data_IF_053261406402
#
_entry.id   IF_053261406402
#
_cell.length_a   1.000
_cell.length_b   1.000
_cell.length_c   1.000
_cell.angle_alpha   90.00
_cell.angle_beta   90.00
_cell.angle_gamma   90.00
#
_symmetry.space_group_name_H-M   'P 1'
#
loop_
_entity.id
_entity.type
_entity.pdbx_description
1 polymer ?
#
# COMPACT_ATOMS: atom_id res chain seq x y z
N UNK A 1 -33.76 -11.64 -64.30
CA UNK A 1 -33.27 -12.93 -63.20
C UNK A 1 -32.27 -11.80 -62.20
N UNK A 2 -33.05 -11.72 -61.01
CA UNK A 2 -32.29 -10.89 -60.17
C UNK A 2 -31.83 -11.57 -59.42
N UNK A 3 -30.55 -10.96 -58.89
CA UNK A 3 -29.41 -12.08 -57.92
C UNK A 3 -29.80 -11.62 -56.33
N UNK A 4 -30.50 -12.60 -55.61
CA UNK A 4 -30.99 -12.11 -54.32
C UNK A 4 -29.84 -12.60 -53.03
N UNK A 5 -28.51 -11.77 -53.54
CA UNK A 5 -28.14 -12.46 -52.15
C UNK A 5 -28.32 -11.77 -50.63
N UNK A 6 -28.69 -12.82 -49.84
CA UNK A 6 -28.69 -12.72 -48.73
C UNK A 6 -27.70 -12.45 -47.55
N UNK A 7 -27.96 -10.93 -47.00
CA UNK A 7 -26.93 -10.59 -46.25
C UNK A 7 -26.68 -11.77 -44.56
N UNK A 8 -25.62 -12.59 -44.45
CA UNK A 8 -25.93 -13.22 -42.91
C UNK A 8 -26.09 -12.33 -41.97
N UNK A 9 -27.49 -12.60 -41.30
CA UNK A 9 -27.95 -11.95 -39.93
C UNK A 9 -26.32 -12.21 -39.19
N UNK A 10 -26.31 -10.34 -38.48
CA UNK A 10 -25.53 -10.10 -37.40
C UNK A 10 -26.60 -10.61 -36.02
N UNK A 11 -26.19 -12.18 -35.50
CA UNK A 11 -26.75 -12.46 -34.58
C UNK A 11 -26.48 -11.67 -33.29
N UNK A 12 -27.01 -10.60 -32.57
CA UNK A 12 -26.60 -10.16 -31.74
C UNK A 12 -26.01 -10.83 -30.50
N UNK A 13 -24.71 -10.52 -30.37
CA UNK A 13 -23.65 -11.07 -29.46
C UNK A 13 -24.76 -10.56 -28.25
N UNK A 14 -24.69 -11.26 -27.53
CA UNK A 14 -25.39 -10.79 -26.02
C UNK A 14 -24.59 -10.34 -25.08
N UNK A 15 -24.89 -9.21 -24.89
CA UNK A 15 -23.96 -8.21 -24.04
C UNK A 15 -23.65 -8.46 -22.73
N UNK A 16 -22.71 -9.29 -22.59
CA UNK A 16 -21.89 -9.86 -21.09
C UNK A 16 -22.60 -8.60 -20.13
N UNK A 17 -23.82 -9.24 -19.09
CA UNK A 17 -24.17 -8.06 -18.14
C UNK A 17 -23.19 -7.44 -17.45
N UNK A 18 -22.91 -6.48 -18.12
CA UNK A 18 -21.91 -5.83 -17.16
C UNK A 18 -21.91 -5.06 -15.68
N UNK A 19 -21.75 -5.41 -14.89
CA UNK A 19 -21.57 -5.25 -13.30
C UNK A 19 -21.38 -3.92 -12.94
N UNK A 20 -23.00 -3.19 -12.23
CA UNK A 20 -22.56 -2.07 -11.89
C UNK A 20 -21.21 -1.81 -11.60
N UNK A 21 -20.50 -0.55 -11.40
CA UNK A 21 -19.16 0.00 -10.64
C UNK A 21 -19.63 -0.47 -8.76
N UNK A 22 -20.43 0.73 -8.81
CA UNK A 22 -20.74 0.31 -7.09
C UNK A 22 -20.76 -1.27 -6.50
N UNK A 23 -21.19 -2.38 -7.58
CA UNK A 23 -21.56 -3.93 -7.26
C UNK A 23 -19.76 -4.03 -5.98
N UNK A 24 -18.54 -3.11 -6.84
CA UNK A 24 -17.42 -3.79 -6.27
C UNK A 24 -17.28 -3.11 -4.39
N UNK A 25 -17.66 -1.78 -4.69
CA UNK A 25 -17.74 -1.62 -3.25
C UNK A 25 -18.91 -2.27 -2.34
N UNK A 26 -20.41 -2.50 -2.63
CA UNK A 26 -20.92 -3.45 -1.70
C UNK A 26 -20.22 -4.75 -1.66
N UNK A 27 -19.76 -5.16 -2.40
CA UNK A 27 -18.87 -6.75 -1.83
C UNK A 27 -17.96 -6.52 -1.19
N UNK A 28 -16.98 -5.10 -1.32
CA UNK A 28 -16.29 -4.99 -0.39
C UNK A 28 -16.65 -4.62 1.02
N UNK A 29 -17.46 -4.29 0.71
CA UNK A 29 -18.65 -3.67 2.23
C UNK A 29 -19.21 -5.19 3.30
N UNK A 30 -19.68 -5.68 2.21
CA UNK A 30 -19.95 -7.29 3.08
C UNK A 30 -19.01 -8.10 3.16
N UNK A 31 -18.31 -8.63 2.15
CA UNK A 31 -17.05 -9.13 2.75
C UNK A 31 -16.48 -9.07 4.14
N UNK A 32 -15.31 -7.42 4.09
CA UNK A 32 -15.18 -7.01 5.08
C UNK A 32 -15.59 -6.70 6.57
N UNK A 33 -16.96 -6.33 6.05
CA UNK A 33 -17.93 -6.18 7.39
C UNK A 33 -18.35 -7.47 7.92
N UNK A 34 -18.06 -8.67 7.41
CA UNK A 34 -18.38 -9.81 7.83
C UNK A 34 -17.03 -10.41 8.22
N UNK A 35 -15.97 -9.94 8.15
CA UNK A 35 -14.78 -10.63 7.91
C UNK A 35 -14.09 -9.62 9.81
N UNK A 36 -14.73 -8.37 9.73
CA UNK A 36 -14.60 -7.98 11.35
C UNK A 36 -15.99 -7.96 12.25
N UNK A 37 -16.97 -8.75 11.52
CA UNK A 37 -17.91 -8.46 11.84
C UNK A 37 -18.47 -8.75 13.98
N UNK A 38 -17.50 -9.07 14.62
CA UNK A 38 -17.25 -9.25 16.00
C UNK A 38 -16.81 -7.81 16.50
N UNK A 39 -15.67 -7.25 16.09
CA UNK A 39 -15.57 -5.61 16.13
C UNK A 39 -16.69 -4.63 16.06
N UNK A 40 -17.28 -4.86 14.80
CA UNK A 40 -18.20 -3.90 14.37
C UNK A 40 -19.34 -3.91 15.36
N UNK A 41 -19.61 -5.16 16.05
CA UNK A 41 -20.91 -5.63 16.28
C UNK A 41 -20.89 -5.33 17.81
N UNK A 42 -19.79 -5.43 18.88
CA UNK A 42 -18.95 -4.71 19.70
C UNK A 42 -18.65 -3.50 20.20
N UNK A 43 -18.23 -3.42 21.31
CA UNK A 43 -17.62 -2.15 21.67
C UNK A 43 -16.02 -2.70 21.95
N UNK A 44 -15.63 -3.94 21.56
CA UNK A 44 -14.54 -3.94 22.17
C UNK A 44 -12.94 -3.06 20.93
N UNK A 45 -11.78 -3.37 21.45
CA UNK A 45 -10.84 -2.78 21.24
C UNK A 45 -10.38 -4.15 20.05
N UNK A 46 -10.03 -3.79 18.70
CA UNK A 46 -9.63 -4.92 17.75
C UNK A 46 -8.07 -5.09 18.32
N UNK A 47 -7.70 -6.32 18.51
CA UNK A 47 -6.56 -6.55 18.97
C UNK A 47 -5.30 -6.05 17.98
N UNK A 48 -4.16 -5.39 18.87
CA UNK A 48 -2.89 -5.66 17.75
C UNK A 48 -2.13 -5.80 19.22
N UNK A 49 -0.77 -6.70 18.73
CA UNK A 49 0.50 -6.57 19.86
C UNK A 49 1.41 -4.80 19.85
N UNK A 50 1.59 -4.64 19.25
CA UNK A 50 2.08 -3.22 18.82
C UNK A 50 1.05 -1.99 19.26
N UNK A 51 -0.15 -2.46 19.00
CA UNK A 51 -1.37 -1.17 19.26
C UNK A 51 -1.50 -1.63 21.01
N UNK A 52 -1.51 -2.76 21.57
CA UNK A 52 -1.43 -2.74 23.13
C UNK A 52 -0.15 -2.49 23.81
N UNK A 53 1.08 -2.21 23.42
CA UNK A 53 2.10 -2.20 23.46
C UNK A 53 2.43 -1.06 23.85
N UNK A 54 2.23 0.06 22.97
CA UNK A 54 2.64 2.04 22.65
C UNK A 54 1.30 2.65 21.69
N UNK A 55 0.79 1.74 20.82
CA UNK A 55 0.16 2.26 20.40
C UNK A 55 -1.45 3.47 20.47
N UNK A 56 -1.96 2.32 21.55
CA UNK A 56 -3.05 3.11 21.95
C UNK A 56 -2.72 4.36 22.56
N UNK A 57 -2.10 3.94 23.80
CA UNK A 57 -1.86 5.36 24.85
C UNK A 57 -0.88 6.64 23.94
N UNK A 58 -0.01 6.40 22.62
CA UNK A 58 0.48 7.41 22.00
C UNK A 58 -1.24 8.04 21.19
N UNK A 59 -2.11 7.50 20.70
CA UNK A 59 -2.90 8.02 19.89
C UNK A 59 -3.88 8.23 20.68
N UNK A 60 -4.24 8.27 22.25
CA UNK A 60 -5.21 8.49 23.47
C UNK A 60 -4.97 9.92 23.37
N UNK A 61 -3.11 10.27 23.93
CA UNK A 61 -2.75 11.51 24.39
C UNK A 61 -2.43 12.00 23.13
N UNK A 62 -2.36 12.00 22.12
CA UNK A 62 -2.79 12.37 20.67
C UNK A 62 -4.01 13.41 21.01
N UNK A 63 -4.94 12.35 20.48
CA UNK A 63 -6.72 13.03 20.63
C UNK A 63 -6.84 13.83 21.40
N UNK A 64 -6.81 13.48 23.23
CA UNK A 64 -6.95 14.23 23.98
C UNK A 64 -6.19 16.34 23.98
N UNK A 65 -4.89 15.64 23.80
CA UNK A 65 -4.31 17.61 23.66
C UNK A 65 -4.82 18.01 22.44
N UNK A 66 -5.24 17.27 20.98
CA UNK A 66 -6.14 18.28 19.98
C UNK A 66 -7.38 18.18 19.94
N UNK A 67 -7.70 17.62 20.65
CA UNK A 67 -9.63 17.88 21.42
C UNK A 67 -9.12 19.14 21.84
N UNK A 68 -8.35 19.64 23.00
CA UNK A 68 -8.18 20.83 23.96
C UNK A 68 -7.67 21.62 23.50
N UNK A 69 -7.41 22.00 21.67
CA UNK A 69 -6.61 22.92 21.37
C UNK A 69 -5.08 22.67 21.25
N UNK A 70 -4.61 21.48 21.91
CA UNK A 70 -3.02 21.91 22.28
C UNK A 70 -2.37 20.67 21.30
N UNK A 71 -1.58 21.27 20.82
CA UNK A 71 -0.89 20.33 19.69
C UNK A 71 0.29 19.47 20.62
N UNK A 72 0.58 18.34 20.62
CA UNK A 72 1.50 17.72 20.94
C UNK A 72 2.76 17.20 20.73
N UNK A 73 3.93 18.29 21.44
CA UNK A 73 4.89 18.49 20.95
C UNK A 73 6.12 17.57 21.85
N UNK A 74 5.67 17.03 23.17
CA UNK A 74 6.26 17.01 24.46
C UNK A 74 5.38 15.70 25.01
N UNK A 75 5.75 14.45 24.75
CA UNK A 75 4.87 12.99 25.88
C UNK A 75 5.71 12.93 26.92
N UNK A 76 5.41 13.47 28.17
CA UNK A 76 6.06 13.19 29.67
C UNK A 76 5.79 11.64 30.02
N UNK A 77 5.25 10.62 29.61
CA UNK A 77 4.89 9.35 29.93
C UNK A 77 5.91 8.70 29.45
N UNK A 78 6.50 8.45 28.64
CA UNK A 78 7.49 7.72 27.69
C UNK A 78 8.93 8.46 28.43
N UNK A 79 9.70 7.18 28.86
CA UNK A 79 10.87 7.31 29.46
C UNK A 79 11.24 8.74 29.68
N UNK A 80 10.75 9.18 30.96
CA UNK A 80 10.62 10.44 31.63
C UNK A 80 10.53 11.93 30.87
N UNK A 81 9.97 11.61 29.43
CA UNK A 81 9.41 12.44 28.67
C UNK A 81 10.24 12.58 26.95
N UNK A 82 9.61 12.60 25.75
CA UNK A 82 10.43 12.35 24.58
C UNK A 82 9.73 13.09 24.01
N UNK A 83 10.44 13.80 22.97
CA UNK A 83 10.12 14.67 21.67
C UNK A 83 8.68 13.93 20.80
N UNK A 84 7.04 14.56 21.18
CA UNK A 84 6.38 13.32 20.36
C UNK A 84 6.53 13.44 18.80
N UNK A 85 6.29 14.38 18.35
CA UNK A 85 6.05 14.18 16.66
C UNK A 85 7.46 13.66 16.11
N UNK A 86 8.84 13.93 16.77
CA UNK A 86 10.26 14.05 16.23
C UNK A 86 10.99 12.36 16.44
N UNK A 87 9.84 11.88 17.80
CA UNK A 87 10.25 10.53 18.14
C UNK A 87 9.22 9.31 17.38
N UNK A 88 8.60 9.78 16.29
CA UNK A 88 7.42 9.33 16.07
C UNK A 88 6.48 8.44 16.56
N UNK A 89 6.76 8.80 17.65
CA UNK A 89 6.02 8.18 19.35
C UNK A 89 3.87 8.20 18.77
N UNK A 90 4.48 9.17 18.58
CA UNK A 90 2.45 9.22 17.80
C UNK A 90 1.88 8.41 16.75
N UNK A 91 2.64 7.95 15.76
CA UNK A 91 2.61 7.04 14.64
C UNK A 91 1.93 7.85 13.71
N UNK A 92 0.76 7.38 13.03
CA UNK A 92 0.06 7.42 12.15
C UNK A 92 -1.00 8.85 12.52
N UNK A 93 -0.65 9.69 13.77
CA UNK A 93 -1.62 10.93 14.29
C UNK A 93 -1.90 11.78 13.27
N UNK A 94 -0.92 12.13 12.29
CA UNK A 94 -1.15 13.51 11.73
C UNK A 94 -1.28 12.97 9.83
N UNK A 95 -1.69 11.01 9.82
CA UNK A 95 -2.22 10.99 8.85
C UNK A 95 -3.81 11.42 8.68
N UNK A 96 -4.02 12.20 7.72
CA UNK A 96 -5.63 12.86 7.81
C UNK A 96 -6.85 11.58 8.21
N UNK A 97 -6.91 10.69 7.67
CA UNK A 97 -7.51 9.32 7.82
C UNK A 97 -8.10 8.80 9.34
N UNK A 98 -6.73 8.97 9.71
CA UNK A 98 -6.49 8.67 11.37
C UNK A 98 -6.55 9.40 12.40
N UNK A 99 -5.85 10.87 11.88
CA UNK A 99 -6.33 11.90 13.02
C UNK A 99 -7.96 12.29 12.67
N UNK A 100 -8.74 11.93 11.97
CA UNK A 100 -10.33 12.26 11.68
C UNK A 100 -10.90 11.21 12.26
N UNK A 101 -10.46 9.72 12.34
CA UNK A 101 -11.06 8.91 13.52
C UNK A 101 -11.12 9.24 14.43
N UNK A 102 -9.55 9.36 15.07
CA UNK A 102 -9.56 10.23 16.33
C UNK A 102 -10.25 11.16 16.98
N UNK A 103 -10.46 12.62 15.76
CA UNK A 103 -10.88 13.14 16.60
C UNK A 103 -12.86 12.96 16.99
N UNK A 104 -12.96 12.00 15.76
CA UNK A 104 -14.79 11.75 16.16
C UNK A 104 -15.01 10.56 17.12
N UNK A 105 -14.00 9.80 16.76
CA UNK A 105 -14.52 8.31 17.82
C UNK A 105 -13.68 7.93 19.33
N UNK A 106 -14.00 7.65 20.21
CA UNK A 106 -13.20 6.49 20.87
C UNK A 106 -11.65 5.91 20.29
N UNK A 107 -10.11 6.54 20.46
CA UNK A 107 -9.35 5.89 20.78
C UNK A 107 -9.47 4.08 20.24
N UNK A 108 -9.34 3.37 20.73
CA UNK A 108 -10.14 1.74 20.57
C UNK A 108 -11.18 1.46 19.49
N UNK A 109 -12.02 2.32 19.37
CA UNK A 109 -12.58 1.97 18.37
C UNK A 109 -11.84 2.65 16.85
N UNK A 110 -11.57 3.86 16.72
CA UNK A 110 -10.69 4.83 15.75
C UNK A 110 -9.64 3.43 15.30
N UNK A 111 -8.98 2.63 16.26
CA UNK A 111 -7.88 2.06 15.83
C UNK A 111 -8.43 1.13 14.84
N UNK A 112 -9.54 0.36 15.45
CA UNK A 112 -9.75 -0.29 14.45
C UNK A 112 -10.42 -0.22 13.16
N UNK A 113 -11.47 0.69 13.15
CA UNK A 113 -12.13 1.46 12.24
C UNK A 113 -10.82 1.85 10.98
N UNK A 114 -10.09 2.59 11.44
CA UNK A 114 -8.99 2.77 10.39
C UNK A 114 -8.25 1.61 9.54
N UNK A 115 -8.08 0.88 10.12
CA UNK A 115 -7.48 -0.69 9.65
C UNK A 115 -9.07 -0.94 8.41
N UNK A 116 -9.85 -1.43 9.21
CA UNK A 116 -11.16 -1.79 8.39
C UNK A 116 -11.34 -0.70 6.96
N UNK A 117 -11.36 0.97 6.93
CA UNK A 117 -11.13 1.38 5.76
C UNK A 117 -10.35 1.26 5.24
N UNK A 118 -8.95 1.44 5.38
CA UNK A 118 -8.01 1.16 4.81
C UNK A 118 -7.98 -0.53 3.83
N UNK A 119 -8.30 -1.32 4.67
CA UNK A 119 -8.90 -2.66 4.05
C UNK A 119 -10.04 -2.23 2.56
N UNK A 120 -10.59 -2.23 2.58
CA UNK A 120 -11.86 -1.68 1.23
C UNK A 120 -11.62 -0.37 0.74
N UNK A 121 -10.62 0.40 1.00
CA UNK A 121 -9.91 1.55 0.11
C UNK A 121 -8.86 0.95 -0.49
N UNK A 122 -8.33 -0.53 -0.36
CA UNK A 122 -7.50 -0.91 -1.20
C UNK A 122 -7.57 -1.25 -2.24
N UNK A 123 -9.07 -2.72 -2.14
CA UNK A 123 -9.61 -2.87 -2.85
C UNK A 123 -10.03 -1.90 -4.00
N UNK A 124 -10.83 -0.54 -3.13
CA UNK A 124 -11.64 0.31 -4.68
C UNK A 124 -10.31 1.12 -5.22
N UNK A 125 -9.30 1.39 -4.74
CA UNK A 125 -8.26 1.42 -5.49
C UNK A 125 -7.45 0.77 -6.46
N UNK A 126 -7.46 -0.80 -6.17
CA UNK A 126 -6.85 -1.62 -7.43
C UNK A 126 -7.69 -1.58 -8.28
N UNK A 127 -9.14 -1.69 -7.77
CA UNK A 127 -10.16 -1.62 -8.99
C UNK A 127 -9.82 -1.04 -9.92
N UNK A 128 -9.91 0.79 -9.51
CA UNK A 128 -9.75 2.03 -10.10
C UNK A 128 -8.93 2.13 -10.81
N UNK A 129 -7.01 1.50 -10.39
CA UNK A 129 -5.93 1.48 -11.38
C UNK A 129 -6.24 0.72 -12.46
N UNK A 130 -7.06 -0.84 -12.29
CA UNK A 130 -7.10 -1.86 -13.25
C UNK A 130 -8.01 -1.22 -14.32
N UNK A 131 -8.98 -0.59 -13.80
CA UNK A 131 -9.98 -0.03 -14.50
C UNK A 131 -8.96 1.21 -15.60
N UNK A 132 -7.62 2.32 -14.95
CA UNK A 132 -6.98 2.82 -16.05
C UNK A 132 -6.28 2.43 -16.71
N UNK A 133 -6.04 0.87 -17.08
CA UNK A 133 -5.02 0.07 -17.40
C UNK A 133 -6.03 -0.40 -19.02
N UNK A 134 -7.17 -0.13 -19.05
CA UNK A 134 -8.37 -0.36 -19.69
C UNK A 134 -8.70 -2.24 -20.20
N UNK A 135 -8.56 -2.90 -18.68
CA UNK A 135 -8.62 -4.29 -18.91
C UNK A 135 -10.12 -3.92 -18.08
N UNK A 136 -10.71 -5.50 -18.55
CA UNK A 136 -12.27 -5.75 -18.40
C UNK A 136 -12.34 -5.26 -16.96
N UNK A 137 -14.02 -5.37 -16.88
CA UNK A 137 -14.04 -5.07 -15.10
C UNK A 137 -14.27 -6.38 -14.69
N UNK A 138 -14.67 -7.94 -14.81
CA UNK A 138 -14.22 -8.95 -13.92
C UNK A 138 -13.16 -8.95 -13.61
N UNK A 139 -11.85 -8.42 -14.56
CA UNK A 139 -10.53 -8.79 -14.04
C UNK A 139 -10.36 -7.59 -12.68
N UNK A 140 -10.56 -6.31 -13.15
CA UNK A 140 -10.52 -5.55 -11.93
C UNK A 140 -11.01 -5.74 -10.36
N UNK A 141 -12.38 -6.64 -10.83
CA UNK A 141 -13.16 -6.87 -9.72
C UNK A 141 -12.12 -8.18 -9.04
N UNK A 142 -11.83 -8.59 -9.74
CA UNK A 142 -11.07 -10.06 -9.14
C UNK A 142 -9.74 -9.49 -8.61
N UNK A 143 -8.97 -8.52 -9.25
CA UNK A 143 -7.86 -7.73 -8.60
C UNK A 143 -8.41 -6.74 -7.43
N UNK A 144 -9.39 -6.50 -7.41
CA UNK A 144 -9.85 -5.69 -6.22
C UNK A 144 -10.19 -6.44 -4.79
N UNK A 145 -10.74 -7.27 -4.89
CA UNK A 145 -11.12 -8.52 -4.15
C UNK A 145 -9.73 -9.52 -3.28
N UNK A 146 -9.26 -9.87 -4.48
CA UNK A 146 -7.88 -10.37 -4.22
C UNK A 146 -6.58 -9.59 -3.11
N UNK A 147 -6.76 -8.53 -3.91
CA UNK A 147 -6.22 -7.03 -3.25
C UNK A 147 -6.13 -7.08 -1.78
N UNK A 148 -7.53 -6.77 -1.56
CA UNK A 148 -7.98 -6.48 -0.45
C UNK A 148 -7.85 -7.29 0.66
N UNK A 149 -7.97 -8.45 0.36
CA UNK A 149 -7.90 -9.39 1.05
C UNK A 149 -7.05 -10.75 1.47
N UNK A 150 -5.90 -10.47 0.70
CA UNK A 150 -4.85 -10.72 0.15
C UNK A 150 -4.43 -11.08 2.10
N UNK A 151 -3.96 -12.34 2.48
CA UNK A 151 -3.44 -12.67 4.02
C UNK A 151 -2.30 -11.96 4.68
N UNK A 152 -1.79 -11.14 3.97
CA UNK A 152 -0.29 -10.21 4.60
C UNK A 152 -1.50 -8.85 4.66
N UNK A 153 -2.53 -8.33 4.55
CA UNK A 153 -3.89 -7.81 4.77
C UNK A 153 -3.89 -7.48 6.03
N UNK A 154 -4.85 -8.93 6.04
CA UNK A 154 -5.39 -9.18 7.18
C UNK A 154 -4.86 -9.69 8.25
N UNK A 155 -3.64 -10.61 8.14
CA UNK A 155 -2.39 -10.82 9.39
C UNK A 155 -1.91 -10.24 9.67
N UNK A 156 -1.47 -8.56 9.38
CA UNK A 156 -0.80 -7.45 10.05
C UNK A 156 -1.78 -7.24 11.28
N UNK A 157 -3.36 -6.97 10.82
CA UNK A 157 -4.13 -6.58 11.85
C UNK A 157 -3.43 -7.28 13.28
N UNK A 158 -2.87 -8.28 13.60
CA UNK A 158 -2.75 -9.10 14.48
C UNK A 158 -1.35 -8.48 14.95
N UNK A 159 -0.69 -8.21 14.67
CA UNK A 159 0.35 -7.39 14.77
C UNK A 159 0.37 -6.13 14.97
N UNK A 160 -0.70 -5.21 14.88
CA UNK A 160 -1.13 -4.20 14.86
C UNK A 160 -0.37 -3.01 14.29
N UNK A 161 0.36 -3.60 13.06
CA UNK A 161 1.28 -2.96 12.33
C UNK A 161 0.48 -2.21 11.13
N UNK A 162 -0.02 -1.17 11.45
CA UNK A 162 -0.85 0.07 11.01
C UNK A 162 -0.22 0.46 9.45
N UNK A 163 0.70 1.19 9.72
CA UNK A 163 1.93 1.76 8.86
C UNK A 163 1.63 1.06 8.13
N UNK A 164 2.31 -0.02 7.98
CA UNK A 164 2.78 -1.23 6.81
C UNK A 164 0.57 -1.37 5.94
N UNK A 165 -0.12 -1.58 6.53
CA UNK A 165 -1.22 -1.75 6.11
C UNK A 165 -1.79 -0.57 5.31
N UNK A 166 -1.76 0.75 6.02
CA UNK A 166 -1.90 1.75 5.23
C UNK A 166 -0.88 1.68 3.96
N UNK A 167 0.45 1.86 4.00
CA UNK A 167 0.98 1.77 2.76
C UNK A 167 0.66 1.01 1.67
N UNK A 168 0.56 -0.36 2.07
CA UNK A 168 -0.19 -1.45 1.15
C UNK A 168 -1.13 -0.81 0.71
N UNK A 169 -2.33 -0.21 1.22
CA UNK A 169 -3.72 0.13 0.92
C UNK A 169 -3.89 1.13 -0.01
N UNK A 170 -2.64 1.92 -0.14
CA UNK A 170 -2.48 3.66 -0.88
C UNK A 170 -1.78 2.80 -2.36
N UNK A 171 -1.02 1.87 -1.92
CA UNK A 171 0.10 1.50 -3.15
C UNK A 171 -0.90 1.37 -4.95
N UNK A 172 -1.96 0.62 -4.35
CA UNK A 172 -3.09 0.77 -5.93
C UNK A 172 -3.55 2.39 -6.21
N UNK A 173 -3.59 3.25 -5.53
CA UNK A 173 -3.67 4.76 -5.72
C UNK A 173 -2.86 5.34 -6.15
N UNK A 174 -1.50 5.01 -5.36
CA UNK A 174 -0.47 5.52 -6.18
C UNK A 174 -0.23 5.60 -7.61
N UNK A 175 -0.08 3.92 -7.87
CA UNK A 175 -0.15 3.44 -9.64
C UNK A 175 -1.30 4.02 -10.27
N UNK A 176 -2.61 4.29 -9.73
CA UNK A 176 -3.20 4.67 -10.52
C UNK A 176 -3.48 6.29 -10.71
N UNK A 177 -2.62 7.33 -9.65
CA UNK A 177 -2.34 8.42 -9.52
C UNK A 177 -1.20 8.68 -10.66
N UNK A 178 -0.26 7.91 -10.96
CA UNK A 178 0.73 7.82 -11.75
C UNK A 178 0.37 7.61 -13.04
N UNK A 179 -0.48 6.54 -13.13
CA UNK A 179 -1.20 6.23 -14.79
C UNK A 179 -1.73 7.18 -15.27
N UNK A 180 -3.21 7.84 -14.49
CA UNK A 180 -3.84 9.09 -14.25
C UNK A 180 -2.92 10.23 -15.37
N UNK A 181 -1.45 10.30 -14.51
CA UNK A 181 -0.66 11.55 -14.52
C UNK A 181 0.00 10.84 -16.22
N UNK A 182 0.67 10.39 -16.35
CA UNK A 182 0.59 9.63 -17.48
C UNK A 182 -0.05 9.79 -18.61
N UNK A 183 -1.36 9.30 -18.80
CA UNK A 183 -2.33 9.09 -19.62
C UNK A 183 -3.11 11.20 -20.18
N UNK A 184 -3.24 11.70 -18.85
CA UNK A 184 -3.80 12.87 -19.57
C UNK A 184 -3.42 13.79 -18.06
N UNK A 185 -1.87 14.46 -18.47
CA UNK A 185 -1.30 14.99 -17.29
C UNK A 185 -1.64 16.59 -17.89
N UNK A 186 -2.03 16.84 -16.15
CA UNK A 186 -2.99 18.06 -15.79
C UNK A 186 -2.60 18.46 -14.70
N UNK A 187 -2.84 19.87 -14.19
CA UNK A 187 -2.61 20.03 -12.93
C UNK A 187 -3.19 19.51 -11.25
N UNK A 188 -4.34 18.46 -11.88
CA UNK A 188 -4.66 17.76 -10.86
C UNK A 188 -4.43 16.11 -11.22
N UNK A 189 -3.60 15.40 -12.22
CA UNK A 189 -3.30 14.25 -12.03
C UNK A 189 -1.89 15.13 -11.36
N UNK A 190 -0.94 15.92 -11.51
CA UNK A 190 0.20 16.11 -10.70
C UNK A 190 -0.40 16.64 -9.68
N UNK A 191 -1.17 17.60 -8.83
CA UNK A 191 -1.46 17.16 -7.17
C UNK A 191 -1.92 15.84 -7.04
N UNK A 192 -2.68 15.04 -7.63
CA UNK A 192 -2.82 14.13 -6.92
C UNK A 192 -2.18 13.01 -6.84
N UNK A 193 -0.50 12.68 -7.20
CA UNK A 193 0.86 12.04 -7.48
C UNK A 193 1.14 12.55 -6.21
N UNK A 194 1.42 14.04 -5.73
CA UNK A 194 2.13 14.79 -4.62
C UNK A 194 1.30 14.36 -3.25
N UNK A 195 -0.18 14.44 -3.36
CA UNK A 195 -1.03 14.53 -2.40
C UNK A 195 -0.76 12.70 -1.97
N UNK A 196 -1.31 12.20 -2.57
CA UNK A 196 -0.68 10.42 -2.28
C UNK A 196 0.79 10.30 -1.87
N UNK A 197 2.05 10.92 -2.20
CA UNK A 197 3.07 10.27 -2.03
C UNK A 197 3.03 11.08 -0.38
N UNK A 198 2.86 12.71 -0.26
CA UNK A 198 2.89 13.03 0.99
C UNK A 198 2.08 12.13 1.86
N UNK A 199 0.79 11.33 1.37
CA UNK A 199 0.09 10.86 2.65
C UNK A 199 0.63 9.90 2.50
N UNK A 200 1.41 8.70 2.11
CA UNK A 200 1.92 7.67 2.31
C UNK A 200 2.97 7.95 3.16
N UNK A 201 3.78 9.22 3.06
CA UNK A 201 4.74 9.36 4.06
C UNK A 201 4.36 9.94 5.64
N UNK A 202 2.78 10.44 5.42
CA UNK A 202 2.26 10.56 6.99
C UNK A 202 2.11 9.08 7.71
N UNK A 203 1.81 8.19 6.80
CA UNK A 203 1.93 6.85 7.57
C UNK A 203 2.79 6.49 8.27
N UNK A 204 4.08 6.70 8.88
CA UNK A 204 5.22 6.67 9.04
C UNK A 204 5.93 5.86 8.87
N UNK A 205 5.42 5.07 8.32
CA UNK A 205 6.63 3.71 7.48
C UNK A 205 7.62 3.55 6.24
N UNK A 206 8.15 4.75 6.93
CA UNK A 206 9.40 5.34 5.61
C UNK A 206 10.04 4.46 4.87
N UNK A 207 10.33 3.12 5.28
CA UNK A 207 11.05 2.14 4.61
C UNK A 207 10.08 1.01 3.62
N UNK A 208 8.27 1.35 3.57
CA UNK A 208 8.00 0.48 3.03
C UNK A 208 7.40 1.74 1.37
N UNK A 209 7.07 3.02 2.06
CA UNK A 209 7.21 4.09 1.40
C UNK A 209 8.63 4.51 0.40
N UNK A 210 9.46 4.29 0.95
CA UNK A 210 10.85 3.94 0.51
C UNK A 210 10.63 2.77 -1.42
N UNK A 211 10.43 1.96 -1.08
CA UNK A 211 10.89 0.47 -2.21
C UNK A 211 9.20 0.65 -2.85
N UNK A 212 7.97 1.11 -2.04
CA UNK A 212 6.61 2.05 -2.82
C UNK A 212 7.32 2.65 -3.90
N UNK A 213 8.09 4.13 -3.72
CA UNK A 213 8.13 4.81 -4.53
C UNK A 213 9.10 4.59 -5.52
N UNK A 214 10.17 3.87 -5.28
CA UNK A 214 11.25 3.11 -6.15
C UNK A 214 10.81 2.39 -7.09
N UNK A 215 9.37 1.87 -6.90
CA UNK A 215 8.66 0.43 -7.63
C UNK A 215 7.69 1.32 -8.74
N UNK A 216 6.77 2.17 -7.59
CA UNK A 216 5.94 2.82 -9.22
C UNK A 216 6.89 4.10 -9.77
N UNK A 217 8.02 4.92 -9.17
CA UNK A 217 8.75 5.66 -10.20
C UNK A 217 9.40 5.12 -11.16
N UNK A 218 9.84 3.39 -10.93
CA UNK A 218 10.21 3.09 -12.40
C UNK A 218 9.26 2.62 -13.46
N UNK A 219 7.87 2.57 -12.89
CA UNK A 219 6.76 1.91 -13.38
C UNK A 219 6.56 3.06 -14.22
N UNK A 220 6.58 3.75 -13.60
CA UNK A 220 5.64 5.27 -14.30
C UNK A 220 6.88 5.53 -15.10
N UNK A 221 8.35 5.73 -14.72
CA UNK A 221 9.64 5.95 -16.03
C UNK A 221 9.31 5.57 -17.05
N UNK A 222 9.01 3.75 -16.90
CA UNK A 222 9.38 3.05 -18.27
C UNK A 222 7.94 3.17 -19.05
N UNK A 223 6.91 3.55 -17.78
CA UNK A 223 5.62 3.50 -19.29
C UNK A 223 5.95 4.80 -19.83
N UNK A 224 6.56 6.36 -19.00
CA UNK A 224 6.45 7.26 -20.16
C UNK A 224 7.62 6.95 -21.73
N UNK A 225 8.21 6.28 -21.05
CA UNK A 225 9.24 5.58 -22.84
C UNK A 225 8.43 4.92 -23.38
N UNK A 226 8.21 3.93 -22.74
CA UNK A 226 7.84 2.48 -23.97
C UNK A 226 6.28 2.41 -23.98
N UNK A 227 5.46 2.93 -23.09
CA UNK A 227 4.26 2.65 -23.98
C UNK A 227 3.86 4.15 -25.11
N UNK A 228 3.09 3.16 -25.87
CA UNK A 228 2.95 3.79 -27.66
C UNK A 228 1.49 4.22 -27.34
N UNK A 229 1.28 5.79 -27.12
CA UNK A 229 -0.03 6.05 -27.37
C UNK A 229 -1.11 5.90 -28.00
N UNK A 230 -2.04 5.50 -27.93
CA UNK A 230 -3.35 5.21 -29.10
C UNK A 230 -3.67 6.58 -28.95
N UNK A 231 -4.10 7.71 -28.49
CA UNK A 231 -4.68 8.53 -29.38
C UNK A 231 -3.79 9.83 -30.07
N UNK A 232 -4.20 9.88 -31.40
CA UNK A 232 -3.25 11.11 -31.96
C UNK A 232 -3.39 11.86 -31.37
N UNK A 233 -3.98 12.90 -30.84
CA UNK A 233 -4.25 13.90 -30.42
C UNK A 233 -3.16 14.71 -29.50
N UNK A 234 -2.18 13.93 -29.03
CA UNK A 234 -1.30 14.19 -27.83
C UNK A 234 -0.47 13.83 -28.49
N UNK A 235 0.19 13.41 -29.68
CA UNK A 235 1.24 13.15 -30.49
C UNK A 235 2.11 13.54 -30.82
N UNK A 236 1.69 15.08 -30.45
CA UNK A 236 2.55 16.14 -30.96
C UNK A 236 3.82 16.36 -29.82
N UNK A 237 3.17 16.10 -28.85
CA UNK A 237 3.50 16.52 -27.32
C UNK A 237 4.83 15.21 -27.54
N UNK A 238 4.90 14.02 -27.70
CA UNK A 238 5.70 12.89 -27.26
C UNK A 238 6.92 13.10 -28.64
N UNK A 239 7.18 13.91 -28.60
CA UNK A 239 9.20 13.83 -29.02
C UNK A 239 9.81 13.49 -27.96
N UNK A 240 10.94 13.23 -28.10
CA UNK A 240 12.07 12.93 -27.21
C UNK A 240 12.39 13.49 -25.60
N UNK A 241 11.62 15.07 -26.06
CA UNK A 241 11.49 16.25 -25.33
C UNK A 241 10.80 16.25 -24.45
N UNK A 242 9.39 16.06 -25.06
CA UNK A 242 7.77 16.83 -24.27
C UNK A 242 8.01 14.98 -22.92
N UNK A 243 8.43 13.90 -23.64
CA UNK A 243 8.68 12.63 -22.37
C UNK A 243 10.10 13.07 -21.69
N UNK A 244 10.73 13.65 -21.50
CA UNK A 244 11.62 14.22 -20.42
C UNK A 244 10.94 15.17 -19.80
N UNK A 245 9.98 16.03 -20.29
CA UNK A 245 9.68 17.26 -19.77
C UNK A 245 8.42 16.80 -18.81
N UNK A 246 7.67 15.43 -19.33
CA UNK A 246 6.55 14.77 -18.26
C UNK A 246 7.83 13.82 -17.25
N UNK A 247 8.73 13.24 -17.65
CA UNK A 247 9.74 12.59 -16.71
C UNK A 247 10.03 13.25 -15.35
N UNK A 248 10.49 14.58 -15.67
CA UNK A 248 10.88 15.99 -15.03
C UNK A 248 9.54 16.70 -13.95
N UNK A 249 8.18 16.65 -14.44
CA UNK A 249 7.34 17.30 -13.61
C UNK A 249 6.76 16.41 -13.07
N UNK A 250 6.77 14.66 -13.55
CA UNK A 250 6.48 13.68 -11.73
C UNK A 250 7.74 13.58 -10.89
N UNK A 251 8.72 13.82 -11.46
CA UNK A 251 9.77 14.48 -10.51
C UNK A 251 9.69 15.47 -9.23
N UNK A 252 9.22 16.44 -10.56
CA UNK A 252 8.63 17.98 -9.28
C UNK A 252 7.13 17.42 -8.78
N UNK A 253 6.50 16.21 -9.01
CA UNK A 253 5.19 16.15 -8.20
C UNK A 253 5.98 15.09 -6.95
N UNK A 254 6.60 14.26 -6.67
CA UNK A 254 7.49 13.71 -6.15
C UNK A 254 7.99 14.73 -4.66
N UNK A 255 8.83 15.34 -5.47
CA UNK A 255 9.53 16.79 -4.70
C UNK A 255 8.59 16.93 -3.12
N UNK A 256 7.06 17.65 -4.46
CA UNK A 256 6.38 17.92 -3.98
C UNK A 256 5.37 17.55 -2.65
N UNK A 257 5.32 15.95 -3.18
CA UNK A 257 4.47 15.26 -2.15
C UNK A 257 5.49 14.76 -0.65
N UNK A 258 7.10 14.88 -0.95
CA UNK A 258 7.58 14.98 0.33
C UNK A 258 7.29 16.04 1.09
N UNK A 259 7.53 17.48 0.28
CA UNK A 259 7.62 18.96 0.95
C UNK A 259 6.09 18.77 1.92
N UNK A 260 5.00 18.58 1.32
CA UNK A 260 3.68 18.53 2.28
C UNK A 260 4.03 17.65 3.38
N UNK A 261 4.33 16.29 3.02
CA UNK A 261 4.83 15.75 4.99
C UNK A 261 5.67 15.87 5.38
N UNK A 262 6.71 17.16 5.10
CA UNK A 262 7.87 18.10 5.89
C UNK A 262 7.83 17.78 7.45
N UNK A 263 6.28 18.18 7.36
CA UNK A 263 6.18 18.26 9.12
C UNK A 263 6.39 17.31 9.89
N UNK A 264 6.14 16.11 9.28
CA UNK A 264 6.37 15.21 10.26
C UNK A 264 7.81 14.27 9.49
N UNK A 265 8.22 14.75 8.47
CA UNK A 265 9.54 14.27 8.18
C UNK A 265 10.88 14.40 8.39
N UNK A 266 11.06 15.86 8.34
CA UNK A 266 12.03 16.26 8.78
C UNK A 266 12.13 16.13 10.45
N UNK A 267 11.37 16.27 11.08
CA UNK A 267 12.13 16.21 12.68
C UNK A 267 11.88 14.79 13.19
N UNK A 268 11.82 13.65 12.29
CA UNK A 268 11.68 12.49 12.60
C UNK A 268 13.31 12.29 12.11
N UNK A 269 13.29 12.98 10.77
CA UNK A 269 14.98 12.65 10.44
C UNK A 269 16.02 13.31 11.28
N UNK A 270 15.82 14.26 12.02
CA UNK A 270 16.90 14.62 12.65
C UNK A 270 17.13 14.10 13.80
N UNK A 271 15.71 13.65 14.55
CA UNK A 271 15.67 13.54 15.97
C UNK A 271 16.37 11.64 15.35
N UNK A 272 16.19 10.85 14.27
CA UNK A 272 16.54 9.63 14.20
C UNK A 272 17.79 9.55 14.34
N UNK A 273 18.49 10.52 13.50
CA UNK A 273 20.43 10.79 13.53
C UNK A 273 20.75 11.59 14.33
N UNK A 274 20.32 12.67 15.38
CA UNK A 274 21.40 13.26 15.86
C UNK A 274 20.93 12.37 18.03
N UNK A 275 19.86 11.98 17.88
CA UNK A 275 19.00 11.40 19.27
C UNK A 275 18.98 10.25 19.37
N UNK A 276 18.38 9.65 17.97
CA UNK A 276 17.97 8.30 18.72
C UNK A 276 19.08 7.48 19.73
N UNK A 277 18.91 6.90 20.49
CA UNK A 277 19.93 5.89 20.82
C UNK A 277 19.78 4.51 19.67
N UNK A 278 18.88 4.03 18.95
CA UNK A 278 19.34 2.95 17.89
C UNK A 278 19.96 3.17 17.25
N UNK A 279 20.70 4.34 16.87
CA UNK A 279 21.11 4.72 16.01
C UNK A 279 22.59 4.29 16.01
N UNK A 280 22.97 4.50 17.08
CA UNK A 280 24.40 3.35 17.76
C UNK A 280 24.80 2.19 16.95
N UNK A 281 23.65 1.55 17.09
CA UNK A 281 23.40 0.08 16.07
C UNK A 281 24.05 0.54 14.20
N UNK A 282 23.92 1.00 14.02
CA UNK A 282 23.79 1.15 12.31
C UNK A 282 24.88 2.79 12.20
N UNK A 283 25.11 3.90 12.93
CA UNK A 283 25.80 5.15 11.95
C UNK A 283 27.27 5.24 13.16
N UNK A 284 27.21 5.06 14.37
CA UNK A 284 28.23 4.40 15.04
C UNK A 284 28.90 2.56 15.09
N UNK A 285 28.17 2.10 14.18
CA UNK A 285 28.54 0.82 14.58
C UNK A 285 29.47 0.48 13.23
N UNK A 286 30.43 -0.78 13.02
CA UNK A 286 31.12 -1.11 12.20
C UNK A 286 30.16 -1.05 10.45
N UNK A 287 30.72 -0.72 9.45
CA UNK A 287 30.08 -1.15 8.17
C UNK A 287 29.27 -2.71 8.10
N UNK A 288 30.06 -3.59 8.79
CA UNK A 288 29.90 -5.00 9.00
C UNK A 288 28.44 -5.41 9.92
N UNK A 289 28.41 -4.36 11.02
CA UNK A 289 27.34 -4.78 12.06
C UNK A 289 26.47 -4.01 11.49
N UNK A 290 26.07 -2.93 11.26
CA UNK A 290 25.45 -1.80 10.39
C UNK A 290 24.67 -2.66 9.70
N UNK A 291 25.34 -3.25 8.17
CA UNK A 291 24.89 -4.04 6.98
C UNK A 291 23.56 -5.21 7.96
N UNK A 292 24.90 -5.96 9.17
CA UNK A 292 24.08 -7.18 9.47
C UNK A 292 23.06 -6.66 10.25
N UNK A 293 22.45 -5.51 11.02
CA UNK A 293 21.86 -5.09 11.54
C UNK A 293 20.56 -4.94 10.53
N UNK A 294 20.90 -4.32 9.74
CA UNK A 294 19.66 -3.23 8.77
C UNK A 294 19.27 -4.93 7.93
N UNK A 295 19.72 -5.79 8.03
CA UNK A 295 19.34 -6.94 7.12
C UNK A 295 18.93 -8.35 8.17
N UNK A 296 18.79 -8.03 8.94
CA UNK A 296 18.44 -8.71 10.33
C UNK A 296 16.75 -9.26 9.99
N UNK A 297 15.81 -8.74 9.41
CA UNK A 297 14.45 -8.59 9.22
C UNK A 297 14.28 -8.84 7.75
N UNK A 298 15.06 -9.40 6.39
CA UNK A 298 14.85 -9.74 5.54
C UNK A 298 14.22 -10.61 4.92
N UNK A 299 13.31 -11.20 4.21
CA UNK A 299 12.79 -11.96 3.88
C UNK A 299 13.91 -13.07 3.05
N UNK A 300 14.46 -13.93 3.84
CA UNK A 300 15.63 -14.73 3.69
C UNK A 300 14.84 -15.78 2.43
N UNK A 301 15.41 -16.66 1.82
CA UNK A 301 15.29 -17.60 1.36
C UNK A 301 13.68 -18.64 1.57
N UNK A 302 13.86 -18.98 2.25
CA UNK A 302 12.91 -19.78 2.97
C UNK A 302 11.26 -18.99 3.12
N UNK A 303 11.63 -17.88 3.31
CA UNK A 303 10.31 -16.95 3.81
C UNK A 303 9.76 -16.30 2.07
N UNK A 304 10.20 -16.56 1.16
CA UNK A 304 10.34 -16.66 0.15
C UNK A 304 9.55 -17.47 -0.87
N UNK A 305 9.36 -18.88 -0.10
CA UNK A 305 8.29 -19.96 -0.28
C UNK A 305 7.18 -19.67 0.52
N UNK A 306 7.58 -18.92 1.79
CA UNK A 306 5.64 -18.50 2.76
C UNK A 306 5.14 -17.50 1.52
N UNK A 307 5.50 -16.59 0.20
CA UNK A 307 4.74 -15.88 -0.36
C UNK A 307 3.95 -17.02 -1.39
N UNK A 308 4.18 -18.25 -1.59
CA UNK A 308 3.16 -19.42 -2.42
C UNK A 308 2.63 -20.33 -1.64
N UNK A 309 3.43 -20.86 -0.39
CA UNK A 309 2.32 -21.98 -0.10
C UNK A 309 2.52 -21.20 1.63
N UNK A 310 1.24 -21.44 2.07
CA UNK A 310 0.68 -20.86 3.29
C UNK A 310 1.26 -21.63 4.30
N UNK A 311 1.78 -21.14 5.45
CA UNK A 311 2.38 -21.60 6.81
C UNK A 311 3.56 -22.70 6.31
N UNK A 312 4.66 -22.49 4.91
CA UNK A 312 5.98 -23.20 4.82
C UNK A 312 7.01 -22.92 5.88
N UNK A 313 6.77 -21.77 5.93
CA UNK A 313 7.82 -21.44 7.16
C UNK A 313 7.47 -21.19 8.77
N UNK A 314 6.45 -21.69 8.83
CA UNK A 314 5.61 -21.21 10.38
C UNK A 314 5.10 -20.09 10.81
N UNK A 315 4.76 -20.15 12.00
CA UNK A 315 4.45 -18.78 12.69
C UNK A 315 4.98 -18.98 14.60
N UNK A 316 5.20 -18.08 15.03
CA UNK A 316 5.77 -18.31 16.30
C UNK A 316 4.23 -18.18 17.25
N UNK A 317 3.48 -16.75 16.72
CA UNK A 317 2.48 -16.74 17.69
C UNK A 317 1.02 -17.34 16.92
N UNK A 318 0.37 -18.04 16.56
CA UNK A 318 -1.10 -18.45 16.32
C UNK A 318 -1.89 -18.40 17.28
N UNK A 319 -3.08 -17.80 16.80
CA UNK A 319 -4.87 -18.10 17.45
C UNK A 319 -4.85 -19.93 17.47
N UNK A 320 -4.81 -20.17 16.31
CA UNK A 320 -4.88 -22.35 16.22
C UNK A 320 -3.50 -22.49 17.24
N UNK A 321 -3.84 -23.61 17.84
CA UNK A 321 -2.75 -24.70 18.91
C UNK A 321 -1.98 -25.18 18.21
N UNK A 322 -2.41 -25.49 16.54
CA UNK A 322 -1.52 -26.41 15.67
C UNK A 322 -0.62 -25.69 15.11
N UNK A 323 -0.60 -24.76 15.28
CA UNK A 323 0.13 -23.61 14.37
C UNK A 323 1.32 -22.82 15.16
N UNK A 324 0.98 -22.77 16.83
CA UNK A 324 1.92 -22.38 17.36
C UNK A 324 3.31 -22.77 17.54
N UNK A 325 4.54 -21.70 17.69
CA UNK A 325 5.54 -21.86 18.07
C UNK A 325 6.01 -22.73 16.44
N UNK A 326 5.33 -23.23 15.61
CA UNK A 326 6.15 -23.78 14.32
C UNK A 326 7.37 -23.16 13.47
N UNK A 327 7.47 -21.55 14.03
CA UNK A 327 7.79 -21.27 12.79
C UNK A 327 9.47 -21.09 12.90
N UNK A 328 10.76 -21.64 11.46
CA UNK A 328 11.61 -22.34 11.93
C UNK A 328 12.71 -21.55 10.61
N UNK A 329 12.11 -19.79 10.81
CA UNK A 329 12.96 -19.28 9.56
C UNK A 329 14.19 -18.37 11.14
N UNK A 330 14.85 -17.61 9.88
CA UNK A 330 15.46 -17.12 10.22
C UNK A 330 15.74 -15.49 11.11
N UNK A 331 14.31 -14.93 11.07
CA UNK A 331 14.15 -13.80 11.68
C UNK A 331 13.72 -14.27 13.31
N UNK A 332 13.18 -13.10 14.59
CA UNK A 332 13.29 -13.27 15.54
C UNK A 332 12.03 -13.97 15.95
N UNK A 333 10.82 -13.64 15.10
CA UNK A 333 9.84 -14.69 15.00
C UNK A 333 8.98 -14.25 13.68
N UNK A 334 7.93 -15.05 13.90
CA UNK A 334 6.97 -14.32 12.69
C UNK A 334 5.14 -14.63 12.85
N UNK A 335 4.87 -13.16 12.92
CA UNK A 335 3.36 -13.10 13.20
C UNK A 335 2.06 -12.69 12.53
N UNK A 336 2.98 -12.62 11.07
CA UNK A 336 2.16 -12.35 9.77
C UNK A 336 2.46 -13.29 8.57
N UNK A 337 1.65 -13.78 7.89
CA UNK A 337 1.86 -14.14 7.09
C UNK A 337 1.58 -13.49 5.43
N UNK A 338 2.74 -13.58 4.44
CA UNK A 338 2.97 -13.18 3.47
C UNK A 338 2.44 -13.65 1.79
N UNK A 339 1.89 -14.47 2.10
CA UNK A 339 1.12 -15.43 1.43
C UNK A 339 0.24 -14.59 0.18
N UNK A 340 0.65 -14.82 -1.17
CA UNK A 340 0.01 -13.52 -1.83
C UNK A 340 -1.33 -14.50 -2.46
N UNK A 341 -1.40 -15.76 -2.22
CA UNK A 341 -2.43 -16.80 -2.54
C UNK A 341 -2.66 -17.54 -4.03
N UNK A 342 -2.36 -19.06 -4.01
CA UNK A 342 -2.18 -19.50 -5.02
C UNK A 342 -2.49 -19.54 -6.82
N UNK A 343 -3.46 -19.06 -6.38
CA UNK A 343 -5.02 -18.76 -7.39
C UNK A 343 -4.11 -17.89 -7.92
N UNK A 344 -3.54 -16.47 -7.18
CA UNK A 344 -3.56 -15.06 -7.82
C UNK A 344 -2.29 -15.52 -8.63
N UNK A 345 -1.21 -16.39 -7.77
CA UNK A 345 -0.24 -16.32 -8.63
C UNK A 345 0.13 -17.49 -9.59
N UNK A 346 -0.90 -18.27 -9.66
CA UNK A 346 -1.27 -19.25 -11.00
C UNK A 346 -1.88 -18.35 -12.26
N UNK A 347 -2.60 -17.20 -11.81
CA UNK A 347 -3.20 -16.14 -12.66
C UNK A 347 -2.04 -14.72 -13.18
N UNK A 348 -0.91 -15.03 -12.00
CA UNK A 348 0.44 -14.57 -12.73
C UNK A 348 1.27 -14.70 -13.98
N UNK A 349 1.14 -15.96 -13.38
CA UNK A 349 2.12 -17.06 -14.19
C UNK A 349 1.49 -16.95 -15.78
N UNK A 350 0.12 -17.15 -15.53
CA UNK A 350 -0.93 -17.53 -16.94
C UNK A 350 -0.72 -15.80 -17.40
N UNK A 351 -0.47 -15.06 -17.04
CA UNK A 351 -0.80 -12.95 -17.10
C UNK A 351 0.81 -13.13 -17.95
N UNK A 352 1.45 -13.70 -17.71
CA UNK A 352 3.18 -13.59 -18.30
C UNK A 352 3.14 -14.17 -19.36
N UNK A 353 2.94 -15.34 -19.39
CA UNK A 353 2.47 -15.92 -21.31
C UNK A 353 1.70 -15.11 -22.12
N UNK A 354 0.70 -14.07 -21.36
CA UNK A 354 -0.07 -13.34 -22.59
C UNK A 354 0.76 -12.31 -23.53
N UNK A 355 0.11 -12.12 -24.97
CA UNK A 355 0.81 -11.21 -25.78
C UNK A 355 -0.09 -9.88 -25.35
N UNK A 356 -1.15 -9.71 -24.55
CA UNK A 356 -1.99 -8.51 -24.90
C UNK A 356 -0.84 -7.06 -23.72
N UNK A 357 -0.99 -6.26 -24.04
CA UNK A 357 -0.41 -4.87 -23.10
C UNK A 357 1.09 -5.30 -22.80
N UNK A 358 1.94 -5.68 -23.58
CA UNK A 358 3.44 -6.62 -23.35
C UNK A 358 3.58 -5.53 -22.29
N UNK A 359 3.67 -4.11 -22.62
CA UNK A 359 4.54 -3.07 -21.77
C UNK A 359 4.21 -3.64 -20.57
N UNK A 360 3.07 -3.44 -20.06
CA UNK A 360 2.59 -3.74 -18.85
C UNK A 360 2.85 -4.47 -18.29
N UNK A 361 3.11 -5.77 -18.73
CA UNK A 361 3.88 -7.34 -18.54
C UNK A 361 5.21 -7.12 -18.41
N UNK A 362 5.50 -6.74 -19.24
CA UNK A 362 7.01 -6.73 -18.71
C UNK A 362 7.52 -5.46 -17.61
N UNK A 363 7.07 -4.64 -17.32
CA UNK A 363 6.87 -3.41 -16.05
C UNK A 363 7.30 -4.20 -15.13
N UNK A 364 5.94 -4.95 -14.78
CA UNK A 364 5.40 -5.89 -13.83
C UNK A 364 6.90 -6.81 -13.57
N UNK A 365 6.61 -7.60 -14.54
CA UNK A 365 7.86 -8.53 -14.59
C UNK A 365 9.19 -7.93 -13.90
N UNK A 366 9.67 -6.73 -14.47
CA UNK A 366 11.03 -6.30 -13.96
C UNK A 366 10.66 -5.81 -12.65
N UNK A 367 9.45 -5.03 -12.36
CA UNK A 367 9.57 -5.27 -11.10
C UNK A 367 9.55 -6.31 -10.08
N UNK A 368 8.81 -7.25 -10.54
CA UNK A 368 8.80 -9.05 -9.37
C UNK A 368 10.21 -9.44 -9.44
N UNK A 369 11.22 -8.90 -10.53
CA UNK A 369 12.10 -9.80 -10.57
C UNK A 369 13.63 -8.78 -9.56
N UNK A 370 13.08 -7.34 -9.41
CA UNK A 370 13.70 -6.26 -8.93
C UNK A 370 13.61 -6.48 -7.35
N UNK A 371 12.00 -7.02 -7.28
CA UNK A 371 11.84 -6.62 -5.40
C UNK A 371 12.01 -7.95 -4.85
N UNK A 372 12.41 -8.97 -5.65
CA UNK A 372 13.34 -10.25 -5.01
C UNK A 372 14.94 -10.66 -4.80
N UNK A 373 15.08 -9.37 -5.02
CA UNK A 373 16.64 -8.68 -5.22
C UNK A 373 16.68 -7.86 -4.04
N UNK A 374 15.93 -7.08 -3.71
CA UNK A 374 15.60 -6.08 -2.61
C UNK A 374 14.73 -6.73 -1.42
N UNK A 375 14.44 -8.41 -1.51
CA UNK A 375 13.81 -9.25 -0.49
C UNK A 375 14.75 -9.75 0.54
#
# INVERSE_FOLDING_TARGET
MENNRKQPGNSPVASASNLPEWTVLLVLLCVVGFLFRDFIGSNDMLYGSDTLSLGYMAREFYANLIRNGVFPLWNPFILGGTPFLESLAGGDSLYPPSTLLLLFLETHRALGWKLILHIILAGLFMYKWIRSLHLGRKSAFISAVAYSLSPIMVSLVHGGQDGKIFVIALTPLLFWASESFVNRPSSRSFSLVSLVIGLIILTTHFQMAYFLFISVGFYTVFNIFVKKSPEKTFAKEHQPIGRIRLAISFGFAAILGLTLSAVQFFPAASYVTEHSRRTATTLEATAAEARSYSSSWSLHPEEIVGLAIPEFVGVSNANEPWAQNTYWGRNGFKGNHEYLGILVLLLAGIGLLGTRKKYLRNSMAVMAILSLFFS
#
